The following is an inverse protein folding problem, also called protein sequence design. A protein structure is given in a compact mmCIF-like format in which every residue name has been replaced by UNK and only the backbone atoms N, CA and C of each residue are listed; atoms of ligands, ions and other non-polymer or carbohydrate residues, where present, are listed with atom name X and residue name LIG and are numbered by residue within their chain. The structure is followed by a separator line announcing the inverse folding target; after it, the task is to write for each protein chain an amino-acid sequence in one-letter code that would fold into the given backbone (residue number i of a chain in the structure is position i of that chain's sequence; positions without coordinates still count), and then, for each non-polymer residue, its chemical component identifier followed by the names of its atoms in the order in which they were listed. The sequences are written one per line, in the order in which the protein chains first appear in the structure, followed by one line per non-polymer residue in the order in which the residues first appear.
data_IF_651572619871
#
_entry.id   IF_651572619871
#
_cell.length_a   1.000
_cell.length_b   1.000
_cell.length_c   1.000
_cell.angle_alpha   90.00
_cell.angle_beta   90.00
_cell.angle_gamma   90.00
#
_symmetry.space_group_name_H-M   'P 1'
#
loop_
_entity.id
_entity.type
_entity.pdbx_description
1 polymer ?
#
# COMPACT_ATOMS: atom_id res chain seq x y z
N UNK A 1 -35.36 70.82 -1.75
CA UNK A 1 -34.54 69.92 -3.28
C UNK A 1 -33.87 68.86 -3.30
N UNK A 2 -34.22 67.69 -4.30
CA UNK A 2 -33.51 66.59 -5.00
C UNK A 2 -33.31 65.69 -3.93
N UNK A 3 -33.96 64.57 -3.63
CA UNK A 3 -34.21 63.64 -4.18
C UNK A 3 -33.36 63.00 -5.19
N UNK A 4 -32.69 62.18 -5.07
CA UNK A 4 -32.03 60.88 -5.76
C UNK A 4 -32.34 59.35 -5.18
N UNK A 5 -33.14 58.61 -5.45
CA UNK A 5 -33.66 57.26 -5.37
C UNK A 5 -32.09 56.58 -5.62
N UNK A 6 -32.14 55.80 -4.96
CA UNK A 6 -31.17 55.15 -5.67
C UNK A 6 -31.61 53.38 -6.00
N UNK A 7 -31.80 53.26 -6.39
CA UNK A 7 -32.51 51.85 -7.38
C UNK A 7 -31.73 50.27 -6.53
N UNK A 8 -32.37 49.59 -6.18
CA UNK A 8 -31.92 48.37 -5.59
C UNK A 8 -32.74 47.60 -7.05
N UNK A 9 -31.77 47.16 -7.83
CA UNK A 9 -32.08 46.35 -8.77
C UNK A 9 -31.41 44.81 -8.63
N UNK A 10 -32.49 44.15 -8.45
CA UNK A 10 -32.69 42.97 -8.10
C UNK A 10 -31.84 41.96 -9.07
N UNK A 11 -30.52 41.34 -9.03
CA UNK A 11 -29.63 40.80 -9.54
C UNK A 11 -29.82 38.99 -8.50
N UNK A 12 -30.71 37.76 -7.93
CA UNK A 12 -31.15 37.08 -7.61
C UNK A 12 -30.04 36.23 -8.71
N UNK A 13 -28.82 35.98 -8.07
CA UNK A 13 -27.88 34.98 -8.68
C UNK A 13 -28.50 33.83 -8.00
N UNK A 14 -29.24 33.13 -8.11
CA UNK A 14 -29.69 32.19 -7.92
C UNK A 14 -27.94 31.03 -8.39
N UNK A 15 -27.78 30.97 -6.67
CA UNK A 15 -26.06 29.87 -6.68
C UNK A 15 -26.64 28.55 -7.57
N UNK A 16 -26.13 27.70 -7.99
CA UNK A 16 -26.04 26.47 -8.09
C UNK A 16 -26.00 25.62 -6.72
N UNK A 17 -27.65 25.16 -6.52
CA UNK A 17 -26.94 24.50 -5.09
C UNK A 17 -26.68 22.92 -5.18
N UNK A 18 -26.49 22.34 -6.17
CA UNK A 18 -26.20 21.31 -6.53
C UNK A 18 -24.43 20.91 -6.60
N UNK A 19 -23.85 21.82 -4.72
CA UNK A 19 -22.76 21.17 -4.08
C UNK A 19 -23.30 19.31 -4.14
N UNK A 20 -22.33 18.92 -5.26
CA UNK A 20 -22.07 17.56 -5.14
C UNK A 20 -21.41 16.77 -4.08
N UNK A 21 -22.38 16.12 -3.09
CA UNK A 21 -21.60 15.29 -2.11
C UNK A 21 -20.53 14.52 -2.71
N UNK A 22 -19.21 15.13 -2.39
CA UNK A 22 -17.80 14.85 -3.25
C UNK A 22 -17.24 13.37 -2.06
N UNK A 23 -17.78 13.27 -0.93
CA UNK A 23 -17.25 12.19 0.03
C UNK A 23 -18.63 11.57 0.97
N UNK A 24 -19.83 10.94 0.25
CA UNK A 24 -20.78 10.16 1.06
C UNK A 24 -21.01 9.28 0.44
N UNK A 25 -20.71 8.45 1.21
CA UNK A 25 -20.73 6.66 0.57
C UNK A 25 -22.23 6.27 0.11
N UNK A 26 -23.36 7.13 0.59
CA UNK A 26 -24.47 6.75 0.17
C UNK A 26 -25.18 6.74 -0.99
N UNK A 27 -24.25 7.87 -1.82
CA UNK A 27 -24.66 8.58 -2.82
C UNK A 27 -23.96 8.09 -3.67
N UNK A 28 -23.32 6.96 -4.14
CA UNK A 28 -22.34 6.34 -5.07
C UNK A 28 -23.64 5.93 -6.81
N UNK A 29 -23.32 6.05 -7.40
CA UNK A 29 -24.13 6.04 -8.48
C UNK A 29 -23.96 4.51 -8.86
N UNK A 30 -25.52 3.66 -9.24
CA UNK A 30 -25.71 2.14 -9.22
C UNK A 30 -24.62 1.52 -10.12
N UNK A 31 -24.70 2.44 -11.26
CA UNK A 31 -23.92 2.10 -12.77
C UNK A 31 -22.88 3.50 -12.75
N UNK A 32 -21.75 3.28 -13.29
CA UNK A 32 -21.15 4.31 -14.54
C UNK A 32 -20.95 3.65 -15.56
N UNK A 33 -21.37 4.30 -17.06
CA UNK A 33 -20.88 3.72 -18.34
C UNK A 33 -19.80 4.93 -18.90
N UNK A 34 -18.78 3.79 -19.17
CA UNK A 34 -17.59 4.87 -19.80
C UNK A 34 -17.57 4.50 -20.97
N UNK A 35 -17.48 5.11 -21.88
CA UNK A 35 -17.28 5.12 -23.50
C UNK A 35 -16.36 4.41 -23.27
N UNK A 36 -16.54 3.01 -24.88
CA UNK A 36 -15.92 2.00 -25.19
C UNK A 36 -14.31 2.61 -25.34
N UNK A 37 -14.00 3.60 -25.74
CA UNK A 37 -12.97 4.30 -26.06
C UNK A 37 -12.06 4.81 -25.28
N UNK A 38 -12.38 5.18 -23.83
CA UNK A 38 -11.71 5.64 -22.72
C UNK A 38 -11.88 4.28 -22.31
N UNK A 39 -12.53 3.33 -22.04
CA UNK A 39 -12.13 2.07 -20.98
C UNK A 39 -10.97 1.23 -22.14
N UNK A 40 -10.77 1.62 -23.34
CA UNK A 40 -9.56 0.74 -23.94
C UNK A 40 -8.64 1.70 -23.26
N UNK A 41 -8.52 3.12 -23.35
CA UNK A 41 -7.32 4.14 -22.80
C UNK A 41 -6.85 3.70 -21.36
N UNK A 42 -8.02 3.35 -20.60
CA UNK A 42 -7.84 2.97 -19.65
C UNK A 42 -7.23 1.45 -19.02
N UNK A 43 -7.48 0.87 -19.62
CA UNK A 43 -6.80 -0.73 -19.97
C UNK A 43 -5.06 -0.48 -20.37
N UNK A 44 -5.36 0.06 -21.51
CA UNK A 44 -3.73 0.41 -21.74
C UNK A 44 -2.67 0.90 -20.92
N UNK A 45 -3.16 2.27 -20.01
CA UNK A 45 -2.59 2.94 -19.06
C UNK A 45 -2.24 1.89 -18.04
N UNK A 46 -3.41 1.27 -17.43
CA UNK A 46 -3.21 0.37 -16.54
C UNK A 46 -2.46 -0.91 -16.79
N UNK A 47 -2.11 -1.69 -17.90
CA UNK A 47 -0.99 -2.58 -18.43
C UNK A 47 0.17 -1.59 -18.50
N UNK A 48 0.60 -0.21 -19.02
CA UNK A 48 1.81 0.45 -18.28
C UNK A 48 2.49 0.60 -16.82
N UNK A 49 1.55 1.26 -16.25
CA UNK A 49 1.84 0.62 -14.80
C UNK A 49 1.83 -0.40 -14.34
N UNK A 50 1.54 -1.83 -15.28
CA UNK A 50 1.98 -2.21 -14.59
C UNK A 50 3.45 -2.97 -14.57
N UNK A 51 3.74 -2.53 -15.99
CA UNK A 51 5.11 -2.70 -16.54
C UNK A 51 5.87 -2.08 -16.11
N UNK A 52 5.44 -0.91 -15.64
CA UNK A 52 6.92 0.38 -15.11
C UNK A 52 6.82 -0.28 -13.17
N UNK A 53 5.82 -0.68 -12.92
CA UNK A 53 5.86 -1.34 -11.71
C UNK A 53 7.21 -2.49 -11.44
N UNK A 54 6.42 -3.54 -12.52
CA UNK A 54 7.90 -4.58 -12.46
C UNK A 54 9.16 -3.90 -12.74
N UNK A 55 9.37 -3.49 -13.52
CA UNK A 55 10.68 -2.65 -13.58
C UNK A 55 11.21 -1.64 -12.64
N UNK A 56 11.00 -1.00 -12.08
CA UNK A 56 10.97 -0.08 -11.09
C UNK A 56 10.96 -0.70 -9.54
N UNK A 57 10.34 -2.24 -9.54
CA UNK A 57 10.57 -2.98 -8.52
C UNK A 57 12.18 -2.99 -8.03
N UNK A 58 13.05 -2.71 -8.51
CA UNK A 58 14.57 -2.67 -8.63
C UNK A 58 15.26 -1.55 -8.24
N UNK A 59 14.55 -0.26 -8.53
CA UNK A 59 14.71 0.85 -7.80
C UNK A 59 13.74 1.08 -6.96
N UNK A 60 13.14 1.02 -5.88
CA UNK A 60 12.50 0.41 -4.42
C UNK A 60 13.80 0.25 -3.66
N UNK A 61 14.16 0.94 -3.13
CA UNK A 61 15.37 1.31 -1.97
C UNK A 61 15.12 -0.45 -1.55
N UNK A 62 17.10 -1.02 -1.95
CA UNK A 62 16.86 -2.27 -1.07
C UNK A 62 16.89 -2.40 0.07
N UNK A 63 15.82 -3.48 0.71
CA UNK A 63 15.63 -3.10 1.89
C UNK A 63 16.74 -3.26 2.83
N UNK A 64 16.62 -2.21 4.17
CA UNK A 64 17.82 -2.31 4.94
C UNK A 64 18.08 -3.13 5.92
N UNK A 65 17.25 -4.33 5.50
CA UNK A 65 17.72 -5.52 6.78
C UNK A 65 18.66 -6.32 6.10
N UNK A 66 19.60 -6.82 6.94
CA UNK A 66 20.77 -8.05 6.51
C UNK A 66 19.99 -8.91 5.79
N UNK A 67 19.34 -9.58 6.58
CA UNK A 67 18.11 -10.60 6.74
C UNK A 67 17.41 -10.67 4.94
N UNK A 68 16.75 -9.23 4.80
CA UNK A 68 16.30 -9.67 3.44
C UNK A 68 17.24 -9.43 2.13
N UNK A 69 18.39 -9.06 2.32
CA UNK A 69 19.95 -9.46 1.44
C UNK A 69 20.34 -10.37 0.99
N UNK A 70 20.18 -11.27 2.19
CA UNK A 70 20.82 -12.91 2.39
C UNK A 70 19.58 -14.09 1.89
N UNK A 71 19.09 -14.32 1.32
CA UNK A 71 18.07 -15.24 1.10
C UNK A 71 17.88 -16.69 1.92
N UNK A 72 19.28 -17.22 1.70
CA UNK A 72 19.44 -18.67 2.93
C UNK A 72 19.32 -17.77 4.21
N UNK A 73 20.10 -17.05 4.62
CA UNK A 73 19.41 -16.45 6.21
C UNK A 73 18.11 -16.57 6.62
N UNK A 74 17.75 -15.62 5.62
CA UNK A 74 16.24 -15.69 6.21
C UNK A 74 15.10 -16.95 5.78
N UNK A 75 15.65 -17.82 4.98
CA UNK A 75 14.69 -19.39 4.63
C UNK A 75 15.22 -19.93 5.96
N UNK A 76 16.52 -19.89 6.37
CA UNK A 76 16.61 -20.68 7.68
C UNK A 76 16.53 -19.95 8.85
N UNK A 77 16.17 -18.80 9.03
CA UNK A 77 15.08 -18.08 10.34
C UNK A 77 13.53 -18.52 10.07
N UNK A 78 13.57 -18.38 8.82
CA UNK A 78 11.82 -18.33 8.80
C UNK A 78 11.65 -20.13 9.25
N UNK A 79 12.26 -21.16 8.96
CA UNK A 79 12.06 -22.48 9.00
C UNK A 79 12.33 -22.54 10.64
N UNK A 80 13.27 -22.05 11.14
CA UNK A 80 13.41 -22.15 12.70
C UNK A 80 12.24 -21.37 13.69
N UNK A 81 12.22 -20.18 13.15
CA UNK A 81 10.96 -19.43 14.32
C UNK A 81 9.60 -20.73 14.50
N UNK A 82 9.38 -20.50 15.71
CA UNK A 82 8.23 -21.49 16.52
C UNK A 82 8.47 -22.93 16.64
N UNK A 83 9.82 -23.03 16.47
CA UNK A 83 10.37 -24.62 16.57
C UNK A 83 11.56 -24.29 18.07
N UNK A 84 12.42 -23.31 17.34
CA UNK A 84 13.51 -22.58 18.87
C UNK A 84 13.36 -21.70 18.91
N UNK A 85 14.10 -21.22 20.33
CA UNK A 85 14.43 -19.91 20.53
C UNK A 85 14.91 -18.92 19.74
N UNK A 86 14.76 -17.44 19.43
CA UNK A 86 15.75 -16.73 19.08
C UNK A 86 17.22 -16.86 19.33
N UNK A 87 17.23 -16.89 20.72
CA UNK A 87 18.89 -16.61 20.98
C UNK A 87 19.35 -17.99 20.23
N UNK A 88 19.13 -18.88 20.55
CA UNK A 88 19.49 -20.56 19.94
C UNK A 88 19.84 -20.48 18.47
N UNK A 89 18.43 -19.84 17.78
CA UNK A 89 18.28 -19.53 16.19
C UNK A 89 19.53 -18.70 15.73
N UNK A 90 20.20 -17.50 16.64
CA UNK A 90 20.67 -17.04 16.17
C UNK A 90 22.38 -17.40 16.07
N UNK A 91 22.97 -18.28 17.51
CA UNK A 91 23.69 -18.96 17.78
C UNK A 91 23.61 -20.21 16.66
N UNK A 92 23.19 -20.67 16.22
CA UNK A 92 22.98 -21.85 15.21
C UNK A 92 23.15 -21.29 13.62
N UNK A 93 22.43 -20.10 13.69
CA UNK A 93 22.84 -18.74 12.24
C UNK A 93 24.29 -18.61 12.24
N UNK A 94 25.02 -18.16 13.36
CA UNK A 94 26.33 -17.46 13.75
C UNK A 94 27.50 -19.25 13.44
N UNK A 95 27.17 -20.15 14.20
CA UNK A 95 28.00 -21.48 13.43
C UNK A 95 27.78 -21.70 11.70
N UNK A 96 26.97 -21.25 11.15
CA UNK A 96 26.58 -21.94 9.94
C UNK A 96 27.02 -20.65 8.73
N UNK A 97 26.46 -19.51 9.02
CA UNK A 97 26.95 -17.99 8.10
C UNK A 97 27.88 -17.67 8.53
N UNK A 98 28.40 -17.37 9.94
CA UNK A 98 29.28 -16.69 10.23
C UNK A 98 29.05 -15.50 10.71
N UNK A 99 29.32 -14.79 11.62
CA UNK A 99 29.04 -13.17 12.57
C UNK A 99 28.54 -12.42 11.15
N UNK A 100 28.99 -12.15 9.70
CA UNK A 100 29.42 -11.02 9.29
C UNK A 100 27.28 -10.96 8.75
N UNK A 101 27.41 -12.61 8.50
CA UNK A 101 25.59 -12.50 8.29
C UNK A 101 24.73 -12.74 9.05
N UNK A 102 25.10 -13.27 10.02
CA UNK A 102 24.00 -13.13 11.59
C UNK A 102 23.63 -11.74 11.86
N UNK A 103 22.18 -11.70 11.55
CA UNK A 103 21.52 -10.34 12.36
C UNK A 103 21.61 -10.26 13.64
N UNK A 104 21.19 -9.04 13.99
CA UNK A 104 20.99 -8.75 15.14
C UNK A 104 19.74 -9.21 15.56
N UNK A 105 19.23 -9.38 17.24
CA UNK A 105 18.21 -10.82 17.66
C UNK A 105 17.02 -9.32 17.76
N UNK A 106 17.15 -8.25 17.50
CA UNK A 106 16.13 -7.09 17.47
C UNK A 106 15.77 -6.83 15.96
N UNK A 107 16.42 -7.45 15.02
CA UNK A 107 16.32 -7.67 13.21
C UNK A 107 15.64 -8.83 13.40
N UNK A 108 15.79 -10.34 13.86
CA UNK A 108 15.67 -11.06 14.40
C UNK A 108 13.79 -11.26 14.12
N UNK A 109 13.45 -10.35 15.60
CA UNK A 109 12.22 -10.61 15.87
C UNK A 109 11.70 -9.53 15.19
N UNK A 110 12.17 -8.49 14.59
CA UNK A 110 11.03 -7.41 13.38
C UNK A 110 10.81 -8.31 11.89
N UNK A 111 11.35 -9.18 11.69
CA UNK A 111 11.61 -9.96 10.39
C UNK A 111 10.72 -10.77 10.61
N UNK A 112 10.64 -11.98 12.10
CA UNK A 112 9.38 -12.40 12.46
C UNK A 112 7.78 -12.08 12.75
N UNK A 113 7.48 -10.54 13.10
CA UNK A 113 6.74 -9.69 13.14
C UNK A 113 6.58 -9.74 12.16
N UNK A 114 7.34 -9.74 10.51
CA UNK A 114 6.53 -8.75 9.35
C UNK A 114 6.48 -10.14 8.67
N UNK A 115 7.20 -11.47 9.21
CA UNK A 115 6.33 -12.53 8.45
C UNK A 115 4.88 -13.09 9.17
N UNK A 116 4.60 -12.75 9.99
CA UNK A 116 3.12 -12.99 10.85
C UNK A 116 2.52 -11.96 10.00
N UNK A 117 2.70 -10.83 10.13
CA UNK A 117 1.92 -9.38 9.95
C UNK A 117 1.27 -10.17 8.22
N UNK A 118 2.41 -10.83 7.60
CA UNK A 118 1.67 -10.60 5.84
C UNK A 118 1.11 -12.32 5.95
N UNK A 119 1.46 -13.37 6.87
CA UNK A 119 0.88 -13.78 6.45
C UNK A 119 -0.64 -14.08 7.20
N UNK A 120 -1.27 -13.55 8.33
CA UNK A 120 -2.07 -12.74 8.78
C UNK A 120 -3.01 -12.40 7.61
N UNK A 121 -2.88 -11.03 7.10
CA UNK A 121 -2.96 -10.40 5.66
C UNK A 121 -3.43 -11.50 4.29
N UNK A 122 -2.32 -12.34 4.37
CA UNK A 122 -2.58 -13.42 3.23
C UNK A 122 -3.90 -14.13 3.38
N UNK A 123 -4.00 -14.52 4.76
CA UNK A 123 -5.29 -15.28 5.07
C UNK A 123 -6.47 -14.23 5.04
N UNK A 124 -6.35 -13.27 5.59
CA UNK A 124 -7.66 -12.56 5.46
C UNK A 124 -8.07 -12.08 3.75
N UNK A 125 -7.08 -12.12 3.48
CA UNK A 125 -7.67 -11.44 1.82
C UNK A 125 -8.64 -13.09 1.20
N UNK A 126 -7.84 -14.04 1.29
CA UNK A 126 -9.01 -15.69 1.20
C UNK A 126 -10.50 -15.78 1.50
N UNK A 127 -10.28 -15.41 2.73
CA UNK A 127 -11.35 -15.46 3.07
C UNK A 127 -13.10 -14.38 2.90
N UNK A 128 -12.30 -13.39 2.45
CA UNK A 128 -12.63 -12.45 1.70
C UNK A 128 -13.14 -12.21 0.07
N UNK A 129 -13.01 -13.14 -0.33
CA UNK A 129 -13.33 -13.82 -1.76
C UNK A 129 -14.73 -14.82 -2.00
#
# INVERSE_FOLDING_TARGET
MSRRHRNLSEDEQAAPSDAACSVCRSCAPEFVTIPLADYIRLNDESRQLAEWHLNNRQLIKPSRSLITRDPEVAVFLANGFGLKSVARLLKECKKKFGAARTPSQNSAYRYWESIRINERSKRNKIVAK
#
